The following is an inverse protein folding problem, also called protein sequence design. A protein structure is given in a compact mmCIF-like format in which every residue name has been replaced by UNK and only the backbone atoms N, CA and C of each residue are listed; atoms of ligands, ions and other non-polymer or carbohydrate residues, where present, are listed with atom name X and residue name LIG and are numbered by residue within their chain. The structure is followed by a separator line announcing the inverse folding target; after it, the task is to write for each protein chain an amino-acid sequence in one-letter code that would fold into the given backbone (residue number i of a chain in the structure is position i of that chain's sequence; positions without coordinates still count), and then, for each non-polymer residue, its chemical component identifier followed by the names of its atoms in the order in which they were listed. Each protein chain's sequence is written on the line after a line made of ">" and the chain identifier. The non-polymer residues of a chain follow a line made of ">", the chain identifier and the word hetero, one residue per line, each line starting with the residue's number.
data_IF_161948721185
#
_entry.id   IF_161948721185
#
_cell.length_a   1.000
_cell.length_b   1.000
_cell.length_c   1.000
_cell.angle_alpha   90.00
_cell.angle_beta   90.00
_cell.angle_gamma   90.00
#
_symmetry.space_group_name_H-M   'P 1'
#
loop_
_entity.id
_entity.type
_entity.pdbx_description
1 polymer ?
#
# COMPACT_ATOMS: atom_id res chain seq x y z
N UNK A 1 -66.23 -1.95 -17.69
CA UNK A 1 -65.14 -1.91 -18.11
C UNK A 1 -63.91 -1.22 -17.43
N UNK A 2 -63.19 -1.97 -16.86
CA UNK A 2 -62.19 -1.49 -15.71
C UNK A 2 -61.02 -1.83 -16.44
N UNK A 3 -60.20 -0.55 -16.58
CA UNK A 3 -58.85 -0.04 -16.86
C UNK A 3 -57.87 -0.62 -15.72
N UNK A 4 -56.99 -1.38 -16.19
CA UNK A 4 -56.18 -1.71 -15.66
C UNK A 4 -54.77 -1.50 -15.86
N UNK A 5 -54.40 -0.10 -14.98
CA UNK A 5 -53.41 0.71 -15.48
C UNK A 5 -51.68 -0.02 -14.69
N UNK A 6 -51.06 -0.72 -15.20
CA UNK A 6 -49.84 -1.05 -15.07
C UNK A 6 -48.74 0.02 -14.97
N UNK A 7 -48.67 0.44 -13.76
CA UNK A 7 -47.56 0.85 -13.34
C UNK A 7 -45.85 0.33 -13.39
N UNK A 8 -45.61 0.65 -14.25
CA UNK A 8 -44.28 -0.40 -13.95
C UNK A 8 -43.08 0.31 -13.71
N UNK A 9 -42.99 -0.38 -12.04
CA UNK A 9 -41.45 0.03 -11.33
C UNK A 9 -40.49 -0.35 -12.35
N UNK A 10 -39.97 0.59 -12.83
CA UNK A 10 -38.36 0.22 -12.64
C UNK A 10 -37.52 0.47 -11.59
N UNK A 11 -37.19 -1.00 -12.00
CA UNK A 11 -36.32 -1.05 -10.54
C UNK A 11 -34.70 -0.41 -10.76
N UNK A 12 -34.80 0.43 -10.58
CA UNK A 12 -33.62 1.36 -9.67
C UNK A 12 -32.35 0.07 -9.33
N UNK A 13 -31.60 -0.57 -10.15
CA UNK A 13 -30.54 -0.71 -9.69
C UNK A 13 -29.60 0.26 -8.65
N UNK A 14 -29.02 -0.26 -7.82
CA UNK A 14 -28.42 0.50 -6.70
C UNK A 14 -26.95 0.71 -7.67
N UNK A 15 -26.67 2.10 -8.14
CA UNK A 15 -25.90 3.09 -8.17
C UNK A 15 -24.50 2.35 -7.68
N UNK A 16 -23.29 1.20 -8.29
CA UNK A 16 -22.18 0.94 -7.37
C UNK A 16 -21.83 1.95 -6.83
N UNK A 17 -22.01 2.24 -5.53
CA UNK A 17 -21.65 2.93 -4.68
C UNK A 17 -19.57 2.27 -4.45
N UNK A 18 -18.98 2.60 -4.77
CA UNK A 18 -17.59 2.12 -5.09
C UNK A 18 -17.39 2.02 -3.22
N UNK A 19 -17.14 0.76 -2.79
CA UNK A 19 -17.29 1.23 -1.25
C UNK A 19 -15.78 1.06 -0.98
N UNK A 20 -15.33 1.98 0.26
CA UNK A 20 -13.88 1.54 0.92
C UNK A 20 -13.20 0.46 0.64
N UNK A 21 -12.37 -0.22 0.30
CA UNK A 21 -11.70 -1.46 0.18
C UNK A 21 -10.65 -1.09 0.52
N UNK A 22 -9.85 -1.31 1.37
CA UNK A 22 -8.73 -1.58 1.90
C UNK A 22 -7.63 -2.29 2.72
N UNK A 23 -6.60 -2.99 1.90
CA UNK A 23 -5.94 -4.43 2.72
C UNK A 23 -4.50 -3.76 2.62
N UNK A 24 -4.21 -4.02 4.15
CA UNK A 24 -2.56 -4.41 4.11
C UNK A 24 -1.93 -5.74 3.89
N UNK A 25 -0.49 -5.82 3.18
CA UNK A 25 0.22 -7.09 3.15
C UNK A 25 1.90 -6.41 3.91
N UNK A 26 1.90 -7.22 4.88
CA UNK A 26 3.24 -6.98 5.25
C UNK A 26 3.83 -8.57 4.90
N UNK A 27 5.29 -8.54 4.55
CA UNK A 27 6.06 -9.93 4.79
C UNK A 27 5.22 -10.83 5.49
N UNK A 28 5.39 -12.21 5.29
CA UNK A 28 5.15 -13.46 5.82
C UNK A 28 3.57 -13.40 6.10
N UNK A 29 2.61 -12.41 5.88
CA UNK A 29 0.84 -12.61 5.25
C UNK A 29 0.77 -12.47 3.82
N UNK A 30 -0.78 -12.96 4.16
CA UNK A 30 -0.91 -13.27 2.62
C UNK A 30 -2.67 -12.71 2.09
N UNK A 31 -2.97 -12.24 1.26
CA UNK A 31 -4.12 -11.61 1.35
C UNK A 31 -4.81 -12.87 0.73
N UNK A 32 -6.11 -12.88 1.08
CA UNK A 32 -7.29 -13.36 0.29
C UNK A 32 -6.83 -13.50 -1.35
N UNK A 33 -7.05 -14.69 -1.59
CA UNK A 33 -6.96 -15.64 -3.47
C UNK A 33 -7.96 -14.11 -4.21
N UNK A 34 -9.47 -14.22 -3.49
CA UNK A 34 -9.93 -13.55 -4.47
C UNK A 34 -9.29 -11.51 -4.59
N UNK A 35 -9.26 -11.26 -3.59
CA UNK A 35 -8.44 -10.06 -3.61
C UNK A 35 -7.03 -9.49 -3.93
N UNK A 36 -6.07 -10.56 -3.67
CA UNK A 36 -4.57 -10.83 -4.53
C UNK A 36 -4.88 -10.75 -6.33
N UNK A 37 -6.36 -11.42 -6.61
CA UNK A 37 -6.36 -11.26 -8.19
C UNK A 37 -7.09 -10.72 -9.06
N UNK A 38 -7.77 -9.75 -8.03
CA UNK A 38 -8.43 -8.74 -8.72
C UNK A 38 -7.87 -7.46 -8.91
N UNK A 39 -7.45 -7.09 -10.15
CA UNK A 39 -7.12 -6.15 -10.58
C UNK A 39 -7.23 -4.72 -10.94
N UNK A 40 -8.72 -4.47 -9.90
CA UNK A 40 -9.21 -3.42 -9.32
C UNK A 40 -8.92 -2.71 -8.96
N UNK A 41 -7.99 -3.27 -7.61
CA UNK A 41 -7.11 -2.33 -6.45
C UNK A 41 -5.69 -1.81 -6.98
N UNK A 42 -6.37 -0.97 -6.90
CA UNK A 42 -4.75 -0.15 -6.77
C UNK A 42 -3.57 -0.61 -5.70
N UNK A 43 -2.24 -1.02 -6.37
CA UNK A 43 -1.21 -1.33 -5.20
C UNK A 43 -0.29 -0.60 -4.94
N UNK A 44 -0.08 -0.23 -3.90
CA UNK A 44 0.73 0.94 -3.45
C UNK A 44 1.48 0.58 -2.51
N UNK A 45 3.03 1.01 -3.11
CA UNK A 45 4.68 0.76 -2.22
C UNK A 45 4.41 1.52 -0.99
N UNK A 46 4.68 1.09 0.62
CA UNK A 46 5.03 2.26 1.58
C UNK A 46 6.46 2.40 1.73
N UNK A 47 7.08 2.64 0.86
CA UNK A 47 8.50 2.72 1.36
C UNK A 47 8.88 4.04 1.90
N UNK A 48 10.22 3.78 2.64
CA UNK A 48 10.55 4.97 3.63
C UNK A 48 11.16 4.71 5.02
N UNK A 49 11.54 5.60 5.64
CA UNK A 49 12.08 5.37 6.68
C UNK A 49 11.64 3.97 7.92
N UNK A 50 11.95 3.16 7.91
CA UNK A 50 11.69 2.59 9.07
C UNK A 50 12.65 1.99 10.58
N UNK A 51 14.08 2.30 9.93
CA UNK A 51 14.39 2.34 11.33
C UNK A 51 14.86 0.29 11.79
N UNK A 52 14.83 -0.33 12.19
CA UNK A 52 14.64 -1.48 12.04
C UNK A 52 13.34 -1.64 13.59
N UNK A 53 12.02 -0.57 12.54
CA UNK A 53 11.04 -0.85 13.73
C UNK A 53 10.69 0.48 14.90
N UNK A 54 12.11 1.48 14.45
CA UNK A 54 12.70 2.42 16.11
C UNK A 54 11.84 3.30 15.42
N UNK A 55 11.70 3.68 14.39
CA UNK A 55 10.57 5.33 13.53
C UNK A 55 9.26 5.10 13.63
N UNK A 56 8.93 5.79 13.92
CA UNK A 56 7.24 6.16 13.80
C UNK A 56 7.09 5.77 13.10
N UNK A 57 5.48 4.92 12.75
CA UNK A 57 5.06 3.81 12.36
C UNK A 57 3.92 4.63 11.14
N UNK A 58 4.32 5.75 10.30
CA UNK A 58 3.89 6.21 9.22
C UNK A 58 2.98 5.28 8.61
N UNK A 59 3.03 4.40 8.88
CA UNK A 59 2.87 3.20 7.24
C UNK A 59 1.84 2.49 7.58
N UNK A 60 1.10 2.25 8.83
CA UNK A 60 -0.09 2.13 9.83
C UNK A 60 -1.12 3.12 9.84
N UNK A 61 -0.48 4.34 10.18
CA UNK A 61 -1.17 5.88 10.02
C UNK A 61 -1.49 5.90 8.65
N UNK A 62 -0.71 5.75 7.59
CA UNK A 62 -1.15 6.13 6.19
C UNK A 62 -2.42 4.84 5.90
N UNK A 63 -2.35 3.89 6.02
CA UNK A 63 -3.06 3.04 5.78
C UNK A 63 -4.85 3.08 6.07
N UNK A 64 -4.68 3.45 7.67
CA UNK A 64 -5.84 4.09 8.67
C UNK A 64 -6.60 5.85 7.72
N UNK A 65 -5.90 6.24 6.96
CA UNK A 65 -6.38 7.30 6.07
C UNK A 65 -6.98 7.11 5.02
N UNK A 66 -6.30 5.85 3.88
CA UNK A 66 -6.54 4.91 3.12
C UNK A 66 -7.95 3.98 3.03
N UNK A 67 -8.21 3.76 4.33
CA UNK A 67 -9.45 2.84 4.93
C UNK A 67 -10.06 3.92 4.78
N UNK A 68 -10.48 5.31 5.21
CA UNK A 68 -11.54 6.37 4.76
C UNK A 68 -11.79 6.74 3.30
N UNK A 69 -11.16 6.51 2.42
CA UNK A 69 -10.73 6.95 0.83
C UNK A 69 -11.77 6.12 0.50
N UNK A 70 -12.39 6.95 -0.79
CA UNK A 70 -13.29 6.22 -1.78
C UNK A 70 -12.83 5.64 -2.37
N UNK A 71 -12.22 3.95 -2.92
CA UNK A 71 -11.47 3.35 -3.42
C UNK A 71 -11.04 2.05 -2.91
N UNK A 72 -10.63 1.36 -3.73
CA UNK A 72 -9.98 0.24 -3.91
C UNK A 72 -8.32 -0.22 -4.11
N UNK A 73 -7.97 -0.32 -2.47
CA UNK A 73 -6.55 -0.29 -2.55
C UNK A 73 -6.20 -1.35 -1.64
N UNK A 74 -4.71 -1.59 -2.30
CA UNK A 74 -3.72 -2.79 -1.43
C UNK A 74 -2.48 -2.33 -0.96
N UNK A 75 -1.98 -1.92 0.14
CA UNK A 75 -0.69 -1.50 0.89
C UNK A 75 0.42 -2.32 0.78
N UNK A 76 1.45 -2.65 -0.10
CA UNK A 76 2.64 -3.12 0.98
C UNK A 76 3.55 -2.82 2.10
N UNK A 77 3.25 -2.74 3.17
CA UNK A 77 3.93 -2.44 3.96
C UNK A 77 5.56 -3.42 4.39
N UNK A 78 6.45 -2.97 4.18
CA UNK A 78 7.51 -4.10 4.47
C UNK A 78 8.07 -3.91 5.54
N UNK A 79 7.03 -2.74 6.73
CA UNK A 79 7.90 -3.36 8.61
C UNK A 79 7.55 -4.39 9.18
N UNK A 80 8.25 -4.77 9.44
CA UNK A 80 8.25 -5.80 10.25
C UNK A 80 8.05 -5.67 12.10
N UNK A 81 6.44 -6.48 12.67
CA UNK A 81 6.97 -6.10 14.29
C UNK A 81 7.78 -6.74 15.05
N UNK A 82 8.79 -7.88 14.42
CA UNK A 82 9.08 -9.46 14.83
C UNK A 82 10.22 -8.98 14.15
N UNK A 83 11.12 -7.95 14.04
CA UNK A 83 12.38 -8.09 12.99
C UNK A 83 13.40 -8.63 13.41
N UNK A 84 13.89 -9.80 13.09
CA UNK A 84 15.16 -10.53 13.65
C UNK A 84 16.36 -10.78 12.00
N UNK A 85 17.31 -10.33 12.07
CA UNK A 85 18.27 -9.92 11.14
C UNK A 85 19.26 -11.64 11.50
N UNK A 86 18.99 -11.81 12.46
CA UNK A 86 20.11 -13.32 12.90
C UNK A 86 19.22 -14.36 12.56
N UNK A 87 17.61 -14.31 12.16
CA UNK A 87 17.15 -15.54 11.43
C UNK A 87 18.17 -16.06 9.89
N UNK A 88 17.92 -17.40 9.94
CA UNK A 88 19.24 -17.62 8.95
C UNK A 88 17.51 -17.65 7.86
N UNK A 89 18.07 -17.11 6.57
CA UNK A 89 17.06 -16.61 5.83
C UNK A 89 16.39 -15.65 5.55
N UNK A 90 16.23 -14.86 6.75
CA UNK A 90 15.60 -13.68 6.85
C UNK A 90 15.55 -12.39 6.10
N UNK A 91 17.06 -12.02 5.97
CA UNK A 91 17.68 -11.10 5.45
C UNK A 91 16.96 -10.93 3.68
N UNK A 92 17.41 -12.39 2.89
CA UNK A 92 16.86 -12.55 1.97
C UNK A 92 15.30 -12.68 1.41
N UNK A 93 14.69 -13.47 2.51
CA UNK A 93 13.21 -13.31 2.46
C UNK A 93 12.58 -11.60 2.26
N UNK A 94 13.08 -10.59 2.77
CA UNK A 94 12.90 -9.29 3.06
C UNK A 94 13.23 -8.69 1.92
N UNK A 95 14.16 -9.03 1.75
CA UNK A 95 14.74 -7.93 0.17
C UNK A 95 14.05 -8.76 -1.09
N UNK A 96 13.86 -9.33 -1.30
CA UNK A 96 12.98 -10.47 -2.30
C UNK A 96 12.20 -10.07 -2.24
N UNK A 97 10.83 -9.87 -1.15
CA UNK A 97 9.55 -9.42 -0.62
C UNK A 97 9.41 -8.14 -1.38
N UNK A 98 10.22 -7.03 -0.89
CA UNK A 98 10.38 -5.42 -1.14
C UNK A 98 10.12 -5.19 -2.74
N UNK A 99 11.56 -6.11 -3.27
CA UNK A 99 11.99 -6.44 -4.83
C UNK A 99 10.54 -6.29 -5.41
N UNK A 100 10.48 -7.54 -5.08
CA UNK A 100 8.69 -8.13 -5.81
C UNK A 100 7.44 -7.30 -5.44
N UNK A 101 7.36 -6.87 -4.74
CA UNK A 101 6.37 -5.50 -4.59
C UNK A 101 6.54 -4.19 -4.84
N UNK A 102 7.66 -3.75 -5.09
CA UNK A 102 8.23 -3.01 -5.38
C UNK A 102 8.04 -2.34 -7.36
N UNK A 103 8.19 -3.45 -7.86
CA UNK A 103 7.86 -3.69 -8.94
C UNK A 103 6.01 -4.21 -9.24
N UNK A 104 5.21 -4.89 -8.78
CA UNK A 104 4.19 -5.16 -8.66
C UNK A 104 3.24 -3.72 -8.29
N UNK A 105 4.03 -2.73 -7.44
CA UNK A 105 2.85 -1.65 -7.10
C UNK A 105 2.49 -0.61 -7.97
N UNK A 106 1.26 -0.11 -8.83
CA UNK A 106 1.10 0.94 -9.30
C UNK A 106 1.64 2.65 -9.02
N UNK A 107 1.96 2.27 -7.75
CA UNK A 107 2.23 3.83 -7.10
C UNK A 107 3.44 3.41 -5.87
N UNK A 108 4.72 4.30 -5.89
CA UNK A 108 5.32 3.86 -4.79
C UNK A 108 5.03 4.97 -3.58
N UNK A 109 4.90 5.69 -2.59
CA UNK A 109 4.76 6.46 -1.80
C UNK A 109 6.19 5.91 -0.64
N UNK A 110 7.02 7.25 -0.58
CA UNK A 110 8.46 7.41 0.00
C UNK A 110 8.51 8.09 0.65
N UNK A 111 8.14 8.16 2.25
CA UNK A 111 8.30 8.99 3.15
C UNK A 111 9.93 8.80 4.10
N UNK A 112 10.58 9.72 4.02
CA UNK A 112 11.93 9.84 4.87
C UNK A 112 12.06 10.67 5.66
N UNK A 113 12.28 10.56 6.96
CA UNK A 113 12.06 11.60 8.07
C UNK A 113 13.70 12.02 8.42
N UNK A 114 13.60 13.48 8.66
CA UNK A 114 14.47 13.84 8.99
C UNK A 114 15.91 13.37 9.53
N UNK A 115 15.23 13.12 11.09
CA UNK A 115 16.00 11.90 12.47
C UNK A 115 16.67 10.62 11.45
N UNK A 116 16.62 10.41 10.09
CA UNK A 116 16.71 8.95 9.71
C UNK A 116 18.03 9.05 8.65
N UNK A 117 18.95 8.37 8.47
CA UNK A 117 19.83 8.04 7.52
C UNK A 117 18.79 7.40 5.80
N UNK A 118 18.43 6.74 6.65
CA UNK A 118 17.20 5.96 5.31
C UNK A 118 18.09 5.61 4.18
N UNK A 119 19.01 4.26 4.13
CA UNK A 119 19.63 4.29 3.56
C UNK A 119 19.66 3.40 2.12
N UNK A 120 19.06 2.45 2.89
CA UNK A 120 18.23 1.18 2.05
C UNK A 120 16.80 1.71 1.11
N UNK A 121 16.12 3.03 1.63
CA UNK A 121 15.23 3.73 0.66
C UNK A 121 15.48 4.65 -0.22
N UNK A 122 16.74 5.40 -0.05
CA UNK A 122 17.86 6.15 -0.96
C UNK A 122 18.37 5.20 -2.03
N UNK A 123 18.54 3.58 -2.07
CA UNK A 123 19.21 2.96 -2.87
C UNK A 123 17.41 2.75 -4.23
N UNK A 124 16.12 2.29 -2.80
CA UNK A 124 15.01 1.97 -4.04
C UNK A 124 15.03 3.07 -4.65
N UNK A 125 14.84 4.05 -4.06
CA UNK A 125 14.46 5.70 -4.95
C UNK A 125 15.25 6.09 -6.10
N UNK A 126 16.72 5.30 -5.94
CA UNK A 126 17.95 5.64 -6.98
C UNK A 126 17.09 4.43 -8.16
N UNK A 127 16.70 3.21 -7.33
CA UNK A 127 16.03 1.84 -8.76
C UNK A 127 14.97 2.39 -8.98
N UNK A 128 14.30 3.03 -8.59
CA UNK A 128 12.52 3.21 -9.29
C UNK A 128 12.29 4.82 -9.88
N UNK A 129 13.35 6.00 -9.59
CA UNK A 129 13.42 7.08 -10.01
C UNK A 129 12.75 7.11 -11.30
N UNK A 130 13.17 6.29 -12.38
CA UNK A 130 13.07 6.28 -13.36
C UNK A 130 11.23 5.94 -14.19
N UNK A 131 10.69 5.33 -12.55
CA UNK A 131 9.31 4.37 -12.94
C UNK A 131 8.59 5.61 -13.22
N UNK A 132 8.23 6.45 -12.89
CA UNK A 132 7.32 7.14 -12.93
C UNK A 132 5.67 6.85 -11.97
N UNK A 133 6.31 6.33 -10.96
CA UNK A 133 5.27 5.73 -10.25
C UNK A 133 5.78 5.99 -8.64
N UNK A 134 7.09 6.68 -8.30
CA UNK A 134 7.34 7.34 -7.34
C UNK A 134 6.66 8.35 -6.59
N UNK A 135 6.23 8.92 -5.56
CA UNK A 135 5.70 9.95 -4.84
C UNK A 135 7.03 10.05 -3.58
N UNK A 136 7.99 11.18 -3.51
CA UNK A 136 8.45 11.34 -2.17
C UNK A 136 8.64 12.46 -1.28
N UNK A 137 8.02 12.05 -0.28
CA UNK A 137 7.92 13.14 1.20
C UNK A 137 8.92 12.92 2.14
N UNK A 138 9.83 13.80 1.88
CA UNK A 138 10.96 14.28 3.04
C UNK A 138 10.78 15.45 3.48
N UNK A 139 11.28 15.05 5.20
CA UNK A 139 11.13 16.30 5.78
C UNK A 139 12.75 17.24 5.99
N UNK A 140 12.44 18.56 6.16
CA UNK A 140 13.52 19.57 5.63
C UNK A 140 14.42 19.16 6.61
N UNK A 141 14.69 18.84 7.44
CA UNK A 141 16.06 18.39 8.48
C UNK A 141 16.72 17.42 8.15
N UNK A 142 16.39 16.14 6.79
CA UNK A 142 16.76 14.87 6.15
C UNK A 142 18.13 15.83 5.78
N UNK A 143 18.88 14.78 5.93
CA UNK A 143 20.59 15.40 5.82
C UNK A 143 20.80 15.29 4.33
N UNK A 144 20.64 15.05 3.46
CA UNK A 144 20.04 15.16 2.19
C UNK A 144 19.59 15.89 1.17
#
# INVERSE_FOLDING_TARGET
>A
MLIAILSGVASCSPKNTKEAETYMLRPHEELPVEVAEDKSFTKIFLAGTIDMGNSTDWQTMLYEEFRMMIGRFILFNPRQENWDASRPGEMDYQVNWELEHLEEADMIIMYILGSSKSPISLLEMGLHARSRKMYVICEEDFYR
#
